data_IF_020632385312
#
_entry.id   IF_020632385312
#
_cell.length_a   1.000
_cell.length_b   1.000
_cell.length_c   1.000
_cell.angle_alpha   90.00
_cell.angle_beta   90.00
_cell.angle_gamma   90.00
#
_symmetry.space_group_name_H-M   'P 1'
#
loop_
_entity.id
_entity.type
_entity.pdbx_description
1 polymer ?
#
# COMPACT_ATOMS: atom_id res chain seq x y z
N UNK A 1 7.37 21.89 17.45
CA UNK A 1 6.53 21.48 17.45
C UNK A 1 5.97 20.16 18.51
N UNK A 2 6.66 20.77 19.29
CA UNK A 2 5.95 19.93 20.85
C UNK A 2 6.16 18.26 20.63
N UNK A 3 7.49 17.99 20.17
CA UNK A 3 7.21 16.60 20.06
C UNK A 3 8.88 15.68 20.79
N UNK A 4 9.26 16.91 21.18
CA UNK A 4 11.23 16.03 22.07
C UNK A 4 10.42 14.99 23.13
N UNK A 5 9.38 14.71 23.76
CA UNK A 5 9.15 13.94 24.88
C UNK A 5 8.34 12.81 24.35
N UNK A 6 7.94 12.89 23.12
CA UNK A 6 8.06 11.51 22.22
C UNK A 6 8.77 11.26 21.23
N UNK A 7 9.72 11.54 20.93
CA UNK A 7 11.13 11.61 20.32
C UNK A 7 11.17 9.76 19.94
N UNK A 8 11.19 9.61 20.93
CA UNK A 8 11.56 7.82 20.92
C UNK A 8 10.29 7.16 21.13
N UNK A 9 8.93 6.95 20.95
CA UNK A 9 8.41 6.33 21.39
C UNK A 9 7.47 6.52 19.55
N UNK A 10 7.17 4.78 19.68
CA UNK A 10 6.12 4.61 18.05
C UNK A 10 5.06 5.32 17.86
N UNK A 11 4.98 5.62 16.63
CA UNK A 11 3.97 6.40 15.84
C UNK A 11 3.08 5.42 16.53
N UNK A 12 2.73 4.30 16.67
CA UNK A 12 1.29 3.88 16.71
C UNK A 12 0.49 3.02 15.80
N UNK A 13 -0.26 2.11 15.27
CA UNK A 13 -1.10 1.62 14.29
C UNK A 13 -2.33 1.39 14.78
N UNK A 14 -3.54 0.76 13.94
CA UNK A 14 -4.67 0.64 14.38
C UNK A 14 -4.73 -0.70 15.77
N UNK A 15 -3.69 -1.57 15.79
CA UNK A 15 -3.97 -2.84 16.63
C UNK A 15 -2.82 -2.17 17.96
N UNK A 16 -1.63 -1.36 17.56
CA UNK A 16 -0.66 -1.38 18.89
C UNK A 16 -1.33 0.48 19.14
N UNK A 17 -1.58 0.85 19.97
CA UNK A 17 -1.80 2.77 20.48
C UNK A 17 -0.30 3.09 20.47
N UNK A 18 -0.31 4.15 19.88
CA UNK A 18 0.76 5.01 19.68
C UNK A 18 1.30 6.61 20.46
N UNK A 19 1.27 7.37 19.75
CA UNK A 19 1.01 8.98 19.85
C UNK A 19 0.08 9.42 19.49
N UNK A 20 -0.70 10.18 20.46
CA UNK A 20 -1.58 10.53 20.08
C UNK A 20 -2.24 11.60 18.87
N UNK A 21 -3.53 11.57 18.05
CA UNK A 21 -3.83 11.98 17.18
C UNK A 21 -2.93 13.75 16.53
N UNK A 22 -3.31 14.07 17.76
CA UNK A 22 -2.45 15.85 17.76
C UNK A 22 -1.09 15.52 17.18
N UNK A 23 -0.21 14.47 18.40
CA UNK A 23 1.04 14.34 18.10
C UNK A 23 0.97 13.78 16.55
N UNK A 24 0.30 12.79 16.12
CA UNK A 24 0.59 12.32 14.32
C UNK A 24 0.02 13.23 13.79
N UNK A 25 -0.40 14.24 13.42
CA UNK A 25 -0.72 15.52 12.56
C UNK A 25 0.34 16.52 12.61
N UNK A 26 0.36 16.81 13.88
CA UNK A 26 2.27 17.46 14.32
C UNK A 26 3.52 16.73 13.51
N UNK A 27 3.48 15.77 13.39
CA UNK A 27 4.61 14.76 13.16
C UNK A 27 4.44 14.80 11.57
N UNK A 28 3.55 14.23 10.91
CA UNK A 28 3.22 14.90 9.34
C UNK A 28 3.47 16.25 8.88
N UNK A 29 3.37 17.42 9.59
CA UNK A 29 3.54 18.77 9.07
C UNK A 29 5.03 18.57 9.44
N UNK A 30 5.86 18.79 10.48
CA UNK A 30 7.08 18.02 10.41
C UNK A 30 7.75 17.64 9.03
N UNK A 31 7.41 16.77 8.84
CA UNK A 31 7.71 15.35 7.81
C UNK A 31 7.99 16.49 6.56
N UNK A 32 6.68 17.56 6.07
CA UNK A 32 6.89 17.87 4.67
C UNK A 32 7.60 19.38 5.24
N UNK A 33 7.88 19.82 6.50
CA UNK A 33 8.60 20.82 6.53
C UNK A 33 9.72 20.35 6.36
N UNK A 34 10.31 19.52 6.31
CA UNK A 34 11.97 18.91 6.33
C UNK A 34 11.95 19.35 5.17
N UNK A 35 11.55 18.85 4.46
CA UNK A 35 11.71 19.47 3.05
C UNK A 35 11.48 20.74 2.06
N UNK A 36 11.61 21.31 3.38
CA UNK A 36 11.54 23.11 3.09
C UNK A 36 11.16 23.64 1.93
N UNK A 37 9.94 23.46 1.79
CA UNK A 37 9.77 23.33 0.33
C UNK A 37 9.60 25.43 0.44
N UNK A 38 9.56 25.82 -0.85
CA UNK A 38 8.90 27.11 -1.44
C UNK A 38 7.44 27.50 -1.12
N UNK A 39 6.39 26.67 -1.02
CA UNK A 39 5.29 26.60 -1.24
C UNK A 39 4.77 25.03 -0.42
N UNK A 40 3.92 25.89 0.62
CA UNK A 40 3.26 24.74 1.27
C UNK A 40 1.87 24.49 1.46
N UNK A 41 0.93 23.56 1.18
CA UNK A 41 -0.58 23.30 1.43
C UNK A 41 -1.08 23.03 3.00
N UNK A 42 -1.26 23.15 3.24
CA UNK A 42 -1.87 22.62 5.16
C UNK A 42 -3.43 22.88 5.08
N UNK A 43 -3.73 21.37 4.98
CA UNK A 43 -5.22 20.94 4.89
C UNK A 43 -5.57 20.97 6.30
N UNK A 44 -6.34 22.17 6.55
CA UNK A 44 -6.87 21.54 8.56
C UNK A 44 -5.86 21.60 9.72
N UNK A 45 -4.75 22.33 9.47
CA UNK A 45 -3.61 21.92 10.38
C UNK A 45 -4.10 21.84 12.10
N UNK A 46 -5.31 22.43 12.57
CA UNK A 46 -5.68 22.53 13.87
C UNK A 46 -6.76 21.93 14.00
N UNK A 47 -7.25 21.07 13.05
CA UNK A 47 -8.28 20.13 13.50
C UNK A 47 -7.97 19.12 14.71
N UNK A 48 -8.17 18.61 15.21
CA UNK A 48 -8.64 17.83 16.71
C UNK A 48 -6.97 18.00 17.51
N UNK A 49 -6.91 19.68 17.50
CA UNK A 49 -6.06 20.07 18.43
C UNK A 49 -6.80 21.57 19.03
N UNK A 50 -6.27 21.44 20.45
CA UNK A 50 -7.09 22.23 21.80
C UNK A 50 -6.30 23.75 21.29
N UNK A 51 -6.87 24.78 22.00
CA UNK A 51 -6.97 26.33 21.13
C UNK A 51 -5.06 26.73 21.46
N UNK A 52 -4.66 25.88 22.64
CA UNK A 52 -3.44 26.60 22.73
C UNK A 52 -2.28 25.40 21.92
N UNK A 53 -2.73 24.60 21.81
CA UNK A 53 -1.71 23.67 21.12
C UNK A 53 -1.80 24.33 19.75
N UNK A 54 -3.06 24.53 19.01
CA UNK A 54 -3.25 25.10 17.78
C UNK A 54 -2.56 26.53 18.14
N UNK A 55 -2.71 27.34 18.52
CA UNK A 55 -1.39 28.62 18.50
C UNK A 55 -0.23 28.11 18.34
N UNK A 56 0.15 27.53 19.04
CA UNK A 56 1.63 26.89 18.96
C UNK A 56 1.87 26.69 17.63
N UNK A 57 1.64 25.55 17.38
CA UNK A 57 1.72 24.68 16.03
C UNK A 57 1.56 26.07 14.92
N UNK A 58 0.45 26.74 14.52
CA UNK A 58 0.45 27.75 13.41
C UNK A 58 1.59 28.96 13.93
N UNK A 59 1.99 29.23 15.41
CA UNK A 59 3.15 30.31 15.65
C UNK A 59 4.39 29.52 14.61
N UNK A 60 4.21 28.29 15.13
CA UNK A 60 6.00 27.56 14.82
C UNK A 60 5.84 27.90 13.44
N UNK A 61 5.21 27.18 12.55
CA UNK A 61 5.13 27.39 11.26
C UNK A 61 4.65 28.56 10.44
N UNK A 62 4.08 29.52 11.06
CA UNK A 62 4.52 31.06 10.87
C UNK A 62 6.33 31.35 10.55
N UNK A 63 6.78 31.32 11.94
CA UNK A 63 7.92 31.60 12.44
C UNK A 63 8.84 30.62 11.09
N UNK A 64 8.66 29.65 10.51
CA UNK A 64 9.38 28.94 9.96
C UNK A 64 9.23 29.47 8.42
N UNK A 65 8.04 29.55 8.17
CA UNK A 65 7.89 30.05 7.00
C UNK A 65 8.60 31.47 6.82
N UNK A 66 8.41 32.42 8.04
CA UNK A 66 9.22 33.84 7.74
C UNK A 66 11.02 33.81 7.87
N UNK A 67 11.36 32.72 8.17
CA UNK A 67 12.92 32.11 8.34
C UNK A 67 13.70 31.74 6.78
N UNK A 68 12.40 31.21 6.22
CA UNK A 68 12.92 30.02 5.22
C UNK A 68 12.50 31.10 3.62
N UNK A 69 11.27 32.28 3.78
CA UNK A 69 10.97 32.72 2.60
C UNK A 69 10.16 31.34 2.06
N UNK A 70 9.13 30.35 3.13
CA UNK A 70 8.20 29.94 2.26
C UNK A 70 6.80 30.49 3.05
N UNK A 71 6.29 30.56 1.46
CA UNK A 71 4.48 30.75 1.21
C UNK A 71 4.34 30.02 1.62
N UNK A 72 3.02 29.89 2.87
CA UNK A 72 2.05 29.00 3.28
C UNK A 72 0.64 29.05 3.13
N UNK A 73 -0.55 28.36 2.52
CA UNK A 73 -1.74 28.28 2.40
C UNK A 73 -2.28 27.22 3.17
N UNK A 74 -3.10 27.50 3.79
CA UNK A 74 -4.47 27.14 4.74
C UNK A 74 -4.96 27.10 4.96
N UNK A 75 -6.12 25.80 5.04
CA UNK A 75 -7.65 25.70 5.26
C UNK A 75 -7.77 25.86 6.60
N UNK A 76 -8.18 26.28 7.39
CA UNK A 76 -8.40 26.25 8.78
C UNK A 76 -10.39 26.31 8.97
N UNK A 77 -10.64 25.52 9.98
CA UNK A 77 -11.97 25.85 10.08
C UNK A 77 -11.85 25.98 11.98
N UNK A 78 -12.32 27.60 11.65
CA UNK A 78 -12.85 28.47 13.22
C UNK A 78 -11.54 28.42 13.74
N UNK A 79 -10.34 29.61 13.26
CA UNK A 79 -9.51 29.65 14.26
C UNK A 79 -9.99 30.51 15.39
N UNK A 80 -8.98 30.13 16.91
CA UNK A 80 -9.27 31.19 17.65
C UNK A 80 -8.70 32.51 17.01
N UNK A 81 -9.19 33.53 18.11
CA UNK A 81 -8.22 34.98 17.77
C UNK A 81 -7.49 35.10 17.76
N UNK A 82 -6.31 34.58 18.63
CA UNK A 82 -4.78 34.47 18.88
C UNK A 82 -4.30 33.52 17.68
N UNK A 83 -4.80 32.54 16.78
CA UNK A 83 -4.50 31.99 15.57
C UNK A 83 -4.63 33.02 13.93
N UNK A 84 -6.01 33.26 14.14
CA UNK A 84 -6.54 34.54 13.33
C UNK A 84 -5.54 35.85 13.22
N UNK A 85 -5.00 36.55 14.20
CA UNK A 85 -3.68 37.29 14.46
C UNK A 85 -2.40 37.42 13.85
N UNK A 86 -2.73 35.92 13.48
CA UNK A 86 -1.02 35.05 12.38
C UNK A 86 -1.57 35.42 10.86
N UNK A 87 -2.29 35.32 10.78
CA UNK A 87 -2.75 35.60 9.26
C UNK A 87 -2.31 37.01 8.68
N UNK A 88 -1.54 36.48 7.11
CA UNK A 88 -1.25 38.15 6.50
C UNK A 88 -2.22 37.94 5.35
N UNK A 89 -2.60 37.17 5.09
CA UNK A 89 -4.07 37.02 4.02
C UNK A 89 -5.08 36.49 4.58
N UNK A 90 -6.07 36.57 4.33
CA UNK A 90 -7.62 36.07 4.28
C UNK A 90 -8.24 35.64 3.19
N UNK A 91 -8.82 34.61 2.90
CA UNK A 91 -9.84 33.82 1.10
C UNK A 91 -11.27 33.33 2.10
N UNK A 92 -11.72 33.80 1.96
CA UNK A 92 -13.15 33.19 2.46
C UNK A 92 -13.97 32.96 1.12
N UNK A 93 -14.15 31.70 1.34
CA UNK A 93 -15.10 30.72 0.09
C UNK A 93 -17.09 30.57 0.92
N UNK A 94 -17.62 31.09 0.06
CA UNK A 94 -18.93 30.47 0.37
C UNK A 94 -19.38 30.07 -1.06
N UNK A 95 -19.85 28.73 -1.18
CA UNK A 95 -20.83 28.16 -1.88
C UNK A 95 -19.89 28.04 -3.62
N UNK A 96 -18.39 27.42 -3.30
CA UNK A 96 -17.85 27.85 -4.45
C UNK A 96 -17.09 29.21 -5.12
N UNK A 97 -17.55 30.30 -4.28
CA UNK A 97 -17.23 31.66 -4.54
C UNK A 97 -16.67 32.25 -3.91
N UNK A 98 -15.24 33.36 -4.45
CA UNK A 98 -14.94 34.04 -3.28
C UNK A 98 -15.39 35.25 -2.53
N UNK A 99 -15.46 35.03 -1.30
CA UNK A 99 -16.69 36.33 -0.75
C UNK A 99 -15.37 37.32 -0.21
N UNK A 100 -14.58 37.33 0.10
CA UNK A 100 -13.18 38.38 0.08
C UNK A 100 -11.64 37.15 -0.12
N UNK A 101 -10.59 37.86 -0.49
CA UNK A 101 -9.14 38.03 -1.17
C UNK A 101 -9.15 38.91 -0.12
N UNK A 102 -7.77 38.70 0.37
CA UNK A 102 -7.11 40.37 0.91
C UNK A 102 -6.41 39.95 2.06
N UNK A 103 -5.80 41.18 2.63
CA UNK A 103 -5.07 41.43 4.19
C UNK A 103 -6.60 41.19 5.56
N UNK A 104 -5.69 40.17 6.14
CA UNK A 104 -6.64 39.64 7.00
C UNK A 104 -6.93 40.64 7.94
N UNK A 105 -6.04 41.88 8.61
CA UNK A 105 -6.26 42.95 8.93
C UNK A 105 -7.75 44.25 8.28
N UNK A 106 -8.05 44.21 6.63
CA UNK A 106 -8.64 44.28 6.07
C UNK A 106 -10.16 44.09 6.22
N UNK A 107 -10.64 42.50 6.37
CA UNK A 107 -11.37 42.03 6.38
C UNK A 107 -12.79 42.34 7.09
N UNK A 108 -12.56 42.99 8.64
CA UNK A 108 -13.11 43.43 9.34
C UNK A 108 -13.93 44.80 8.63
N UNK A 109 -12.90 45.40 8.10
CA UNK A 109 -13.21 47.08 7.72
C UNK A 109 -14.46 46.67 6.30
N UNK A 110 -13.74 45.65 5.52
CA UNK A 110 -14.71 45.32 4.45
C UNK A 110 -16.58 44.79 4.54
N UNK A 111 -16.37 44.07 5.75
CA UNK A 111 -17.98 43.75 6.36
C UNK A 111 -18.68 44.60 7.06
N UNK A 112 -17.41 45.85 7.43
CA UNK A 112 -18.30 46.84 8.02
C UNK A 112 -19.00 47.72 7.12
N UNK A 113 -18.38 48.18 5.89
CA UNK A 113 -18.35 48.85 4.80
C UNK A 113 -19.75 47.76 4.14
N UNK A 114 -19.50 46.90 3.77
CA UNK A 114 -21.28 46.23 3.10
C UNK A 114 -22.06 46.27 4.01
N UNK A 115 -21.93 46.57 5.42
CA UNK A 115 -23.62 46.86 5.82
C UNK A 115 -23.25 45.47 7.40
N UNK A 116 -22.29 44.74 7.35
CA UNK A 116 -22.23 43.60 8.03
C UNK A 116 -21.07 44.16 9.79
N UNK A 117 -21.30 44.83 10.32
CA UNK A 117 -20.38 45.24 11.14
C UNK A 117 -20.01 43.76 11.94
N UNK A 118 -19.05 43.67 12.35
CA UNK A 118 -18.94 42.91 13.79
C UNK A 118 -18.49 43.67 15.02
N UNK A 119 -19.13 42.74 15.95
CA UNK A 119 -19.55 43.10 17.50
C UNK A 119 -18.51 43.18 18.05
N UNK A 120 -18.16 44.40 18.89
CA UNK A 120 -17.20 44.08 19.74
C UNK A 120 -17.12 43.00 20.63
N UNK A 121 -16.29 42.17 21.01
CA UNK A 121 -16.01 40.82 21.84
C UNK A 121 -16.09 39.88 21.11
N UNK A 122 -17.14 39.64 19.80
CA UNK A 122 -16.91 38.81 19.06
C UNK A 122 -15.78 38.08 18.06
N UNK A 123 -15.62 36.95 18.36
CA UNK A 123 -14.20 36.73 17.46
C UNK A 123 -14.39 36.85 15.84
N UNK A 124 -13.73 38.02 14.92
CA UNK A 124 -14.25 38.13 13.80
C UNK A 124 -14.40 36.58 12.32
N UNK A 125 -13.39 35.57 13.17
CA UNK A 125 -13.38 34.29 12.09
C UNK A 125 -14.97 33.76 12.23
N UNK A 126 -15.29 33.66 13.16
CA UNK A 126 -16.41 32.91 13.92
C UNK A 126 -18.13 33.99 13.30
N UNK A 127 -17.95 35.35 13.22
CA UNK A 127 -18.47 36.58 12.45
C UNK A 127 -18.73 36.05 11.40
N UNK A 128 -17.40 36.05 10.45
CA UNK A 128 -17.53 35.93 8.91
C UNK A 128 -18.09 34.72 8.10
N UNK A 129 -17.74 33.58 8.87
CA UNK A 129 -18.06 32.13 8.82
C UNK A 129 -20.05 32.12 9.01
N UNK A 130 -20.03 32.77 9.98
CA UNK A 130 -21.35 32.59 10.22
C UNK A 130 -22.62 33.51 9.09
N UNK A 131 -21.82 34.73 8.93
CA UNK A 131 -22.66 35.68 7.79
C UNK A 131 -22.74 34.98 6.46
N UNK A 132 -21.69 33.91 6.19
CA UNK A 132 -21.85 32.91 5.19
C UNK A 132 -22.35 31.61 4.61
N UNK A 133 -22.88 31.60 6.46
CA UNK A 133 -23.10 30.52 6.08
C UNK A 133 -24.76 30.24 5.47
N UNK A 134 -25.15 29.31 4.79
CA UNK A 134 -26.79 29.01 4.36
C UNK A 134 -27.55 28.17 4.66
N UNK A 135 -26.67 26.91 5.65
CA UNK A 135 -26.81 25.30 5.65
C UNK A 135 -27.85 25.56 6.77
N UNK A 136 -28.26 26.48 7.61
CA UNK A 136 -29.06 26.59 8.69
C UNK A 136 -30.17 27.52 8.44
N UNK A 137 -30.56 27.92 7.38
CA UNK A 137 -31.63 28.48 7.40
C UNK A 137 -33.29 28.29 7.28
N UNK A 138 -33.20 27.10 7.06
CA UNK A 138 -34.60 26.49 7.55
C UNK A 138 -35.02 26.19 8.95
N UNK A 139 -34.39 26.58 9.43
CA UNK A 139 -34.85 25.70 11.14
C UNK A 139 -34.49 27.49 12.32
N UNK A 140 -34.81 28.28 11.61
CA UNK A 140 -35.49 29.05 13.14
C UNK A 140 -36.06 30.17 12.42
N UNK A 141 -37.37 30.06 12.19
CA UNK A 141 -38.63 30.90 12.10
C UNK A 141 -38.83 31.75 13.49
N UNK A 142 -38.10 31.83 14.32
CA UNK A 142 -37.76 32.20 15.93
C UNK A 142 -37.45 33.13 16.67
N UNK A 143 -36.02 33.71 15.70
CA UNK A 143 -35.44 34.59 16.81
C UNK A 143 -35.17 35.99 16.14
N UNK A 144 -35.23 37.03 16.49
CA UNK A 144 -35.66 38.52 16.11
C UNK A 144 -34.37 39.46 15.69
N UNK A 145 -33.48 38.77 15.28
CA UNK A 145 -32.56 39.07 14.96
C UNK A 145 -32.28 39.37 13.38
N UNK A 146 -32.64 40.63 12.61
CA UNK A 146 -32.51 40.59 10.77
C UNK A 146 -31.18 40.34 10.54
N UNK A 147 -30.78 38.84 10.11
CA UNK A 147 -29.96 38.00 9.87
C UNK A 147 -30.52 38.01 8.26
N UNK A 148 -29.78 39.10 7.78
CA UNK A 148 -29.83 39.41 6.19
C UNK A 148 -29.70 37.82 5.40
N UNK A 149 -30.32 37.07 4.83
CA UNK A 149 -30.17 36.02 3.72
C UNK A 149 -29.25 35.44 3.56
N UNK A 150 -28.51 34.71 4.37
CA UNK A 150 -26.55 34.69 3.67
C UNK A 150 -26.33 34.61 1.89
N UNK A 151 -27.28 34.05 1.61
CA UNK A 151 -27.28 34.23 0.16
C UNK A 151 -27.08 35.58 -0.44
N UNK A 152 -28.21 36.51 0.26
CA UNK A 152 -28.27 37.64 -0.19
C UNK A 152 -27.00 38.52 0.47
N UNK A 153 -26.34 38.22 1.64
CA UNK A 153 -25.27 38.71 2.15
C UNK A 153 -23.80 38.16 1.12
N UNK A 154 -23.78 36.94 0.83
CA UNK A 154 -22.80 36.25 -0.50
C UNK A 154 -22.52 37.04 -1.52
N UNK A 155 -24.18 37.15 -1.91
CA UNK A 155 -24.49 37.92 -3.67
C UNK A 155 -23.95 39.18 -3.28
N UNK A 156 -24.15 40.33 -1.96
CA UNK A 156 -23.29 41.74 -2.14
C UNK A 156 -22.11 41.56 -1.71
N UNK A 157 -21.53 40.66 -1.00
CA UNK A 157 -20.10 40.66 -0.60
C UNK A 157 -18.84 40.14 -2.08
N UNK A 158 -19.82 39.49 -2.31
CA UNK A 158 -19.31 39.25 -4.22
C UNK A 158 -19.52 39.80 -5.40
N UNK A 159 -20.40 40.81 -5.12
CA UNK A 159 -20.13 41.92 -5.92
C UNK A 159 -19.18 43.20 -5.68
N UNK A 160 -19.16 43.28 -4.10
CA UNK A 160 -18.40 44.74 -3.94
C UNK A 160 -16.33 43.84 -4.01
N UNK A 161 -16.55 42.51 -4.08
CA UNK A 161 -14.90 41.74 -4.15
C UNK A 161 -15.01 41.56 -5.72
N UNK A 162 -15.86 42.51 -6.47
CA UNK A 162 -15.17 42.88 -7.70
C UNK A 162 -13.70 43.30 -7.99
N UNK A 163 -13.06 44.24 -6.65
CA UNK A 163 -12.05 44.72 -6.46
C UNK A 163 -10.51 43.81 -6.39
N UNK A 164 -11.15 41.87 -6.96
CA UNK A 164 -10.01 41.40 -6.92
C UNK A 164 -8.87 41.84 -8.46
N UNK A 165 -9.38 42.62 -9.11
CA UNK A 165 -8.65 42.89 -9.90
C UNK A 165 -7.69 43.82 -9.85
N UNK A 166 -7.64 44.64 -8.25
CA UNK A 166 -6.40 45.56 -7.67
C UNK A 166 -5.43 44.26 -7.30
N UNK A 167 -5.37 43.24 -7.18
CA UNK A 167 -4.49 42.53 -6.56
C UNK A 167 -4.51 41.48 -7.79
N UNK A 168 -4.64 41.62 -9.03
CA UNK A 168 -3.94 40.82 -10.11
C UNK A 168 -3.41 42.34 -10.57
N UNK A 169 -3.72 43.00 -10.66
CA UNK A 169 -2.51 44.41 -10.63
C UNK A 169 -1.21 44.01 -9.97
N UNK A 170 -1.22 44.40 -8.84
CA UNK A 170 -0.30 44.61 -7.63
C UNK A 170 0.30 42.81 -8.26
N UNK A 171 -0.16 41.88 -8.21
CA UNK A 171 0.49 40.81 -8.44
C UNK A 171 1.94 40.83 -9.81
N UNK A 172 0.70 41.25 -11.12
CA UNK A 172 1.62 41.37 -12.30
C UNK A 172 2.91 42.07 -12.06
N UNK A 173 2.53 43.42 -11.53
CA UNK A 173 3.81 44.56 -11.00
C UNK A 173 4.83 43.46 -10.37
N UNK A 174 4.75 43.08 -9.49
CA UNK A 174 5.82 41.98 -8.83
C UNK A 174 6.82 40.59 -9.63
N UNK A 175 6.09 40.30 -10.56
CA UNK A 175 6.39 39.42 -11.43
C UNK A 175 7.83 39.58 -11.72
N UNK A 176 7.93 40.82 -12.44
CA UNK A 176 8.94 41.33 -12.63
C UNK A 176 10.82 41.08 -11.83
N UNK A 177 10.29 40.91 -10.41
CA UNK A 177 11.38 40.36 -9.29
C UNK A 177 11.62 38.67 -9.51
N UNK A 178 12.02 38.17 -10.56
CA UNK A 178 12.14 36.75 -10.10
C UNK A 178 13.06 36.25 -9.40
N UNK A 179 12.67 36.24 -8.04
CA UNK A 179 13.52 35.54 -7.07
C UNK A 179 13.10 34.07 -7.56
N UNK A 180 14.88 33.47 -7.69
CA UNK A 180 15.21 32.03 -8.17
C UNK A 180 14.58 30.89 -6.96
N UNK A 181 13.41 30.58 -7.19
CA UNK A 181 13.12 29.09 -6.16
C UNK A 181 14.30 28.09 -5.95
N UNK A 182 15.25 28.46 -4.99
CA UNK A 182 16.12 27.49 -4.56
C UNK A 182 15.94 26.03 -5.05
N UNK A 183 16.45 25.62 -6.22
CA UNK A 183 16.68 24.33 -7.06
C UNK A 183 16.74 23.37 -6.39
N UNK A 184 16.66 22.83 -5.24
CA UNK A 184 16.97 21.80 -4.13
C UNK A 184 17.34 20.39 -4.50
N UNK A 185 18.78 20.28 -4.28
CA UNK A 185 19.57 19.18 -4.68
C UNK A 185 18.52 17.74 -4.16
N UNK A 186 17.48 17.36 -4.58
CA UNK A 186 17.52 15.33 -4.54
C UNK A 186 18.11 14.33 -4.10
N UNK A 187 18.00 13.98 -3.13
CA UNK A 187 18.98 12.71 -3.16
C UNK A 187 19.12 11.71 -4.25
N UNK A 188 20.11 11.03 -4.39
CA UNK A 188 20.44 9.74 -5.85
C UNK A 188 19.57 9.00 -5.75
N UNK A 189 19.38 8.09 -6.45
CA UNK A 189 18.34 7.17 -6.52
C UNK A 189 18.96 5.93 -6.08
N UNK A 190 20.04 5.72 -5.25
CA UNK A 190 20.51 4.94 -4.91
C UNK A 190 20.26 5.11 -3.27
N UNK A 191 20.39 6.34 -2.85
CA UNK A 191 20.64 6.62 -1.61
C UNK A 191 18.95 6.46 -1.28
N UNK A 192 17.92 7.04 -1.75
CA UNK A 192 16.71 6.77 -1.83
C UNK A 192 16.33 5.22 -1.19
N UNK A 193 16.79 4.26 -2.40
CA UNK A 193 16.49 2.76 -2.59
C UNK A 193 16.91 2.03 -1.26
N UNK A 194 18.39 2.29 -0.93
CA UNK A 194 18.62 2.13 0.13
C UNK A 194 18.29 2.40 1.61
N UNK A 195 17.95 3.97 2.19
CA UNK A 195 16.87 4.51 2.90
C UNK A 195 15.43 3.52 3.18
N UNK A 196 14.88 3.41 2.10
CA UNK A 196 13.86 2.64 1.63
C UNK A 196 13.79 1.29 2.29
N UNK A 197 14.82 0.78 1.73
CA UNK A 197 15.29 -0.62 2.07
C UNK A 197 15.30 -1.16 3.76
N UNK A 198 15.86 0.17 4.30
CA UNK A 198 15.69 -0.05 5.55
C UNK A 198 14.93 0.52 6.11
N UNK A 199 14.30 1.39 6.23
CA UNK A 199 13.27 1.53 6.29
C UNK A 199 11.77 0.04 6.10
N UNK A 200 11.69 -0.56 5.69
CA UNK A 200 10.86 -1.70 5.11
C UNK A 200 11.22 -2.60 5.65
N UNK A 201 12.42 -2.90 6.00
CA UNK A 201 12.82 -4.13 6.60
C UNK A 201 12.94 -4.12 8.21
N UNK A 202 12.44 -2.88 8.86
CA UNK A 202 12.72 -2.33 10.34
C UNK A 202 10.95 -2.25 10.34
N UNK A 203 10.51 -2.13 9.51
CA UNK A 203 8.82 -1.55 9.59
C UNK A 203 8.42 -3.61 10.02
N UNK A 204 8.94 -4.03 8.67
CA UNK A 204 8.74 -5.70 8.74
C UNK A 204 9.11 -6.27 10.08
N UNK A 205 10.28 -6.37 10.38
CA UNK A 205 10.40 -6.64 11.45
C UNK A 205 9.62 -6.21 12.60
N UNK A 206 9.30 -5.09 13.06
CA UNK A 206 8.57 -4.51 14.09
C UNK A 206 6.90 -5.00 13.69
N UNK A 207 6.50 -5.54 12.39
CA UNK A 207 5.18 -6.04 12.44
C UNK A 207 5.04 -7.46 13.05
N UNK A 208 4.75 -7.65 14.27
CA UNK A 208 4.95 -9.30 14.68
C UNK A 208 3.55 -10.26 13.91
N UNK A 209 2.61 -9.44 14.05
CA UNK A 209 1.38 -9.93 13.54
C UNK A 209 1.55 -10.26 12.07
N UNK A 210 2.30 -9.71 11.40
CA UNK A 210 2.39 -9.97 9.78
C UNK A 210 3.37 -10.84 9.33
N UNK A 211 4.82 -10.78 10.15
CA UNK A 211 5.60 -12.11 9.51
C UNK A 211 5.87 -13.30 10.37
N UNK A 212 6.26 -12.33 11.90
CA UNK A 212 6.17 -13.64 12.82
C UNK A 212 5.85 -14.53 13.21
N UNK A 213 3.81 -13.83 13.29
CA UNK A 213 2.87 -14.61 13.49
C UNK A 213 2.89 -15.74 11.89
N UNK A 214 2.68 -15.52 10.97
CA UNK A 214 2.93 -16.42 9.73
C UNK A 214 3.90 -17.52 9.88
N UNK A 215 5.36 -17.13 10.20
CA UNK A 215 6.38 -18.02 10.22
C UNK A 215 5.82 -19.40 11.53
N UNK A 216 5.41 -18.88 12.59
CA UNK A 216 4.50 -19.56 13.55
C UNK A 216 3.67 -20.69 12.82
N UNK A 217 2.85 -19.81 12.45
CA UNK A 217 1.94 -20.89 11.65
C UNK A 217 1.92 -21.82 10.60
N UNK A 218 3.12 -20.97 9.85
CA UNK A 218 3.79 -22.19 9.00
C UNK A 218 4.43 -23.64 9.24
N UNK A 219 5.18 -22.68 10.76
CA UNK A 219 5.87 -24.08 11.49
C UNK A 219 4.69 -24.98 11.44
N UNK A 220 4.08 -24.83 11.89
CA UNK A 220 2.80 -25.30 12.74
C UNK A 220 2.25 -26.85 11.36
N UNK A 221 1.77 -26.11 10.60
CA UNK A 221 1.18 -26.68 9.16
C UNK A 221 2.41 -27.57 9.08
N UNK A 222 3.57 -27.18 8.43
CA UNK A 222 4.01 -28.14 7.84
C UNK A 222 4.85 -29.13 8.67
N UNK A 223 4.65 -28.75 10.45
CA UNK A 223 5.01 -30.38 11.00
C UNK A 223 3.75 -31.09 10.73
N UNK A 224 2.05 -30.40 11.20
CA UNK A 224 1.06 -31.64 10.52
C UNK A 224 1.35 -32.17 9.80
N UNK A 225 1.53 -31.02 8.41
CA UNK A 225 1.75 -32.01 6.95
C UNK A 225 2.90 -33.33 6.79
N UNK A 226 3.65 -32.90 7.75
CA UNK A 226 5.22 -34.13 8.28
C UNK A 226 4.84 -34.87 8.71
N UNK A 227 4.12 -35.10 10.12
CA UNK A 227 3.22 -35.99 10.58
C UNK A 227 2.36 -36.55 9.76
N UNK A 228 1.58 -36.00 9.47
CA UNK A 228 0.64 -36.83 8.18
C UNK A 228 1.58 -37.87 7.65
N UNK A 229 2.51 -37.34 6.70
CA UNK A 229 2.54 -37.95 5.69
C UNK A 229 3.99 -38.74 6.38
N UNK A 230 4.24 -39.42 7.44
CA UNK A 230 5.44 -39.11 8.42
C UNK A 230 6.58 -41.01 7.35
N UNK A 231 7.48 -40.68 6.97
CA UNK A 231 7.99 -42.03 6.45
C UNK A 231 6.97 -42.68 5.62
N UNK A 232 6.65 -42.22 3.98
CA UNK A 232 6.03 -42.80 3.33
C UNK A 232 6.34 -43.76 2.20
N UNK A 233 7.83 -44.15 2.58
CA UNK A 233 8.39 -45.56 2.01
C UNK A 233 8.03 -45.71 0.57
N UNK A 234 8.15 -46.54 -0.01
CA UNK A 234 8.58 -46.81 -1.56
C UNK A 234 7.37 -47.90 -2.05
N UNK A 235 6.44 -48.16 -1.94
CA UNK A 235 5.47 -48.93 -2.28
C UNK A 235 4.36 -48.35 -3.47
N UNK A 236 4.09 -48.51 -3.88
CA UNK A 236 2.99 -48.18 -4.92
C UNK A 236 2.00 -47.24 -4.79
N UNK A 237 1.50 -47.26 -2.75
CA UNK A 237 0.37 -46.70 -2.58
C UNK A 237 1.26 -44.98 -2.40
N UNK A 238 2.85 -45.42 -2.29
CA UNK A 238 3.51 -44.19 -1.85
C UNK A 238 4.08 -43.31 -2.61
N UNK A 239 3.38 -43.65 -3.87
CA UNK A 239 3.79 -42.51 -5.58
C UNK A 239 2.45 -41.41 -4.92
N UNK A 240 1.41 -41.67 -4.85
CA UNK A 240 0.59 -41.13 -4.84
C UNK A 240 0.29 -39.85 -3.50
N UNK A 241 0.76 -40.79 -2.14
CA UNK A 241 0.61 -39.94 -0.95
C UNK A 241 2.24 -38.88 -1.04
N UNK A 242 3.75 -39.10 -1.94
CA UNK A 242 4.41 -38.00 -2.41
C UNK A 242 4.28 -36.97 -3.13
N UNK A 243 3.44 -37.31 -4.16
CA UNK A 243 2.85 -36.22 -5.16
C UNK A 243 1.85 -35.42 -4.30
N UNK A 244 0.67 -36.23 -3.34
CA UNK A 244 -0.10 -35.18 -2.61
C UNK A 244 0.67 -34.36 -1.61
N UNK A 245 1.89 -35.02 -1.20
CA UNK A 245 2.67 -34.14 -0.07
C UNK A 245 3.26 -33.06 -0.74
N UNK A 246 3.87 -32.86 -2.16
CA UNK A 246 4.22 -31.81 -2.27
C UNK A 246 3.54 -30.83 -3.25
N UNK A 247 2.53 -31.30 -3.41
CA UNK A 247 1.01 -30.34 -4.07
C UNK A 247 0.81 -29.74 -2.77
N UNK A 248 0.44 -30.55 -1.41
CA UNK A 248 -0.11 -29.77 -0.77
C UNK A 248 0.99 -28.67 0.36
N UNK A 249 2.09 -29.32 0.15
CA UNK A 249 2.93 -28.13 0.65
C UNK A 249 3.17 -26.54 -0.47
N UNK A 250 3.37 -27.36 -1.13
CA UNK A 250 3.50 -25.65 -2.37
C UNK A 250 2.16 -25.15 -2.08
N UNK A 251 0.68 -25.54 -2.17
CA UNK A 251 -0.17 -25.09 -2.43
C UNK A 251 -0.61 -24.48 -0.79
N UNK A 252 -0.09 -24.67 0.45
CA UNK A 252 -0.85 -24.29 1.51
C UNK A 252 0.33 -23.33 1.84
N UNK A 253 1.78 -23.33 1.15
CA UNK A 253 2.20 -21.86 1.94
C UNK A 253 2.26 -21.37 0.78
N UNK A 254 1.43 -21.09 -0.44
CA UNK A 254 1.26 -20.26 -1.28
C UNK A 254 -0.11 -19.34 -0.44
N UNK A 255 -1.06 -20.01 -0.46
CA UNK A 255 -2.28 -19.80 0.54
C UNK A 255 -1.59 -18.83 1.77
N UNK A 256 -1.13 -18.99 2.58
CA UNK A 256 -0.62 -18.70 3.63
C UNK A 256 0.08 -17.29 3.08
N UNK A 257 0.55 -17.09 2.10
CA UNK A 257 1.08 -16.06 1.47
C UNK A 257 0.08 -14.56 1.12
N UNK A 258 -1.03 -15.12 1.04
CA UNK A 258 -2.44 -14.51 0.72
C UNK A 258 -2.49 -12.78 1.86
N UNK A 259 -1.95 -13.74 3.18
CA UNK A 259 -2.08 -13.04 4.48
C UNK A 259 -1.64 -11.93 4.30
N UNK A 260 -0.38 -11.76 3.33
CA UNK A 260 0.06 -10.48 2.68
C UNK A 260 -0.50 -8.87 2.79
N UNK A 261 -1.29 -9.08 2.18
CA UNK A 261 -2.38 -8.50 1.53
C UNK A 261 -2.57 -7.13 2.43
N UNK A 262 -3.26 -7.15 3.48
CA UNK A 262 -3.91 -6.44 4.37
C UNK A 262 -2.45 -5.23 4.50
N UNK A 263 -1.18 -5.75 4.76
CA UNK A 263 0.05 -4.98 4.97
C UNK A 263 0.42 -3.84 4.09
N UNK A 264 0.35 -4.73 2.70
CA UNK A 264 0.85 -3.78 1.21
C UNK A 264 -0.28 -2.28 0.88
N UNK A 265 -1.83 -2.95 1.52
CA UNK A 265 -2.75 -1.90 1.21
C UNK A 265 -2.41 -0.50 2.43
N UNK A 266 -1.83 -0.64 3.26
CA UNK A 266 -1.16 -0.11 4.11
C UNK A 266 -0.43 0.95 2.97
N UNK A 267 1.14 0.04 3.15
CA UNK A 267 1.71 0.60 2.64
C UNK A 267 1.97 1.10 1.68
N UNK A 268 0.56 1.25 0.61
CA UNK A 268 0.30 1.67 -0.74
C UNK A 268 0.04 3.08 -0.77
N UNK A 269 -1.17 2.89 0.63
CA UNK A 269 -1.29 4.82 1.63
C UNK A 269 -0.30 5.26 1.08
N UNK A 270 0.73 4.91 2.26
CA UNK A 270 1.85 5.76 2.60
C UNK A 270 2.68 6.11 1.10
N UNK A 271 3.00 5.36 0.58
CA UNK A 271 3.75 5.33 -0.61
C UNK A 271 2.75 6.52 -1.86
N UNK A 272 1.41 6.46 -1.92
CA UNK A 272 0.93 7.16 -2.67
C UNK A 272 0.89 8.94 -1.88
N UNK A 273 0.82 8.58 -0.94
CA UNK A 273 1.37 10.31 -0.36
C UNK A 273 2.66 10.55 -0.21
N UNK A 274 3.57 9.91 -0.40
CA UNK A 274 4.87 10.63 0.00
C UNK A 274 5.38 10.53 -1.61
N UNK A 275 5.00 9.35 -2.46
CA UNK A 275 5.03 10.03 -3.84
C UNK A 275 4.14 11.26 -4.22
N UNK A 276 3.56 11.88 -4.51
CA UNK A 276 2.58 12.99 -4.61
C UNK A 276 3.82 14.23 -4.22
N UNK A 277 4.20 13.88 -2.83
CA UNK A 277 5.27 15.30 -2.11
C UNK A 277 6.48 14.87 -2.93
N UNK A 278 6.79 14.17 -3.49
CA UNK A 278 7.83 13.42 -4.30
C UNK A 278 9.12 13.60 -3.67
N UNK A 279 8.85 12.72 -2.87
CA UNK A 279 9.66 12.03 -1.81
C UNK A 279 11.06 11.00 -2.00
N UNK A 280 10.39 9.95 -3.59
CA UNK A 280 10.81 9.17 -4.12
C UNK A 280 9.76 8.25 -5.47
N UNK A 281 10.68 7.99 -6.25
CA UNK A 281 9.89 6.97 -7.06
C UNK A 281 9.13 5.65 -7.03
N UNK A 282 8.35 5.10 -8.32
CA UNK A 282 7.89 3.99 -8.00
C UNK A 282 9.26 2.76 -8.20
N UNK A 283 10.46 3.15 -8.72
CA UNK A 283 10.79 2.22 -9.16
C UNK A 283 11.55 2.04 -7.59
N UNK A 284 12.24 2.79 -6.97
CA UNK A 284 12.77 2.80 -5.82
C UNK A 284 11.79 2.17 -4.43
N UNK A 285 10.59 2.28 -4.82
CA UNK A 285 10.08 1.46 -3.70
C UNK A 285 10.14 0.38 -4.16
N UNK A 286 9.16 -0.02 -5.52
CA UNK A 286 9.52 -1.77 -5.63
C UNK A 286 10.65 -2.33 -5.68
N UNK A 287 11.41 -1.49 -5.75
CA UNK A 287 13.26 -2.21 -5.28
C UNK A 287 13.59 -2.51 -4.05
N UNK A 288 13.15 -1.57 -3.30
CA UNK A 288 12.95 -1.73 -1.90
C UNK A 288 12.06 -2.49 -0.92
N UNK A 289 11.09 -2.85 -1.78
CA UNK A 289 10.01 -3.74 -0.91
C UNK A 289 10.34 -5.00 -1.27
N UNK A 290 10.83 -5.49 -2.53
CA UNK A 290 11.39 -6.53 -2.95
C UNK A 290 13.01 -7.09 -2.40
N UNK A 291 13.45 -6.22 -2.23
CA UNK A 291 15.25 -6.42 -1.16
C UNK A 291 14.50 -6.52 0.28
N UNK A 292 13.89 -5.59 0.88
CA UNK A 292 12.85 -6.13 2.36
C UNK A 292 12.42 -7.32 2.22
N UNK A 293 11.41 -7.78 1.88
CA UNK A 293 10.77 -9.08 1.66
C UNK A 293 11.11 -10.30 1.61
N UNK A 294 12.92 -9.98 0.66
CA UNK A 294 13.64 -11.65 0.71
C UNK A 294 13.64 -11.99 1.82
N UNK A 295 14.44 -11.64 2.98
CA UNK A 295 14.98 -12.09 3.76
C UNK A 295 13.86 -13.22 4.94
N UNK A 296 12.88 -12.42 5.02
CA UNK A 296 12.02 -13.33 5.88
C UNK A 296 10.72 -13.84 5.10
N UNK A 297 10.69 -14.05 4.05
CA UNK A 297 10.17 -14.97 2.69
C UNK A 297 10.88 -16.12 2.89
N UNK A 298 12.61 -15.97 2.95
CA UNK A 298 13.51 -16.93 2.74
C UNK A 298 13.46 -17.52 4.40
N UNK A 299 13.15 -17.33 5.39
CA UNK A 299 13.37 -17.72 6.69
C UNK A 299 12.10 -18.14 6.75
N UNK A 300 10.58 -17.91 6.38
CA UNK A 300 9.12 -18.51 6.05
C UNK A 300 9.41 -20.01 5.71
N UNK A 301 10.47 -19.69 4.30
CA UNK A 301 10.20 -20.89 3.79
C UNK A 301 11.54 -22.27 4.10
N UNK A 302 12.21 -21.70 4.27
CA UNK A 302 13.32 -22.52 4.76
C UNK A 302 13.33 -23.58 5.46
N UNK A 303 13.12 -22.88 7.15
CA UNK A 303 12.70 -23.71 8.23
C UNK A 303 11.30 -24.79 8.32
N UNK A 304 10.29 -24.18 7.66
CA UNK A 304 8.96 -25.31 8.06
C UNK A 304 9.24 -26.24 6.76
N UNK A 305 9.73 -25.68 5.57
CA UNK A 305 10.40 -26.70 4.55
C UNK A 305 10.66 -27.85 4.95
N UNK A 306 11.81 -27.77 5.74
CA UNK A 306 13.03 -28.18 6.46
C UNK A 306 12.17 -29.61 7.05
N UNK A 307 11.35 -29.41 8.21
CA UNK A 307 10.91 -30.16 8.86
C UNK A 307 9.47 -30.96 8.51
N UNK A 308 9.00 -30.40 7.47
CA UNK A 308 8.26 -31.39 6.10
C UNK A 308 9.14 -32.29 5.38
N UNK A 309 10.23 -32.01 4.71
CA UNK A 309 10.99 -32.30 3.86
C UNK A 309 11.38 -33.54 4.35
N UNK A 310 12.31 -33.67 5.76
CA UNK A 310 12.98 -34.60 6.21
C UNK A 310 12.07 -35.36 6.87
N UNK A 311 11.11 -34.93 7.74
CA UNK A 311 9.43 -35.86 8.85
C UNK A 311 8.96 -36.99 7.47
N UNK A 312 8.45 -36.60 6.25
CA UNK A 312 8.28 -36.92 5.08
C UNK A 312 9.36 -38.35 4.65
N UNK A 313 10.24 -38.46 4.58
CA UNK A 313 11.37 -39.50 3.88
C UNK A 313 11.17 -38.74 2.83
N UNK A 314 11.12 -37.44 1.76
CA UNK A 314 11.46 -37.52 0.59
C UNK A 314 12.92 -37.80 0.24
N UNK A 315 13.36 -37.94 -1.01
CA UNK A 315 14.80 -38.28 -1.57
C UNK A 315 16.03 -37.44 -0.72
N UNK A 316 16.66 -38.16 -0.12
CA UNK A 316 18.02 -37.46 0.74
C UNK A 316 19.19 -37.18 -0.35
N UNK A 317 19.23 -35.79 -0.26
CA UNK A 317 20.36 -35.22 -0.65
C UNK A 317 20.26 -33.47 -0.67
N UNK A 318 21.49 -32.84 -0.54
CA UNK A 318 21.96 -31.65 -0.48
C UNK A 318 20.78 -30.79 -1.79
N UNK A 319 21.31 -31.40 -3.34
CA UNK A 319 20.49 -30.45 -4.40
C UNK A 319 19.45 -30.76 -3.79
N UNK A 320 18.50 -31.82 -3.44
CA UNK A 320 17.18 -32.22 -3.93
C UNK A 320 16.21 -31.26 -2.93
N UNK A 321 17.42 -31.17 -1.18
CA UNK A 321 16.34 -30.75 -0.32
C UNK A 321 16.48 -28.78 -0.96
N UNK A 322 17.73 -28.10 -1.24
CA UNK A 322 17.69 -27.18 -1.53
C UNK A 322 17.08 -26.67 -3.06
N UNK A 323 17.02 -27.58 -4.00
CA UNK A 323 15.56 -27.39 -5.11
C UNK A 323 14.34 -27.20 -4.25
N UNK A 324 13.69 -27.63 -3.58
CA UNK A 324 12.69 -28.26 -2.70
C UNK A 324 12.40 -26.76 -2.01
N UNK A 325 13.02 -26.37 -1.39
CA UNK A 325 13.19 -24.71 -0.68
C UNK A 325 13.52 -23.56 -1.59
N UNK A 326 14.08 -23.47 -2.67
CA UNK A 326 14.28 -22.67 -3.46
C UNK A 326 12.75 -22.43 -4.53
N UNK A 327 12.13 -23.52 -4.95
CA UNK A 327 10.75 -23.40 -5.41
C UNK A 327 10.11 -23.33 -3.97
N UNK A 328 9.98 -23.37 -3.49
CA UNK A 328 8.84 -23.14 -2.30
C UNK A 328 8.94 -20.91 -2.13
N UNK A 329 10.11 -21.03 -1.75
CA UNK A 329 10.62 -19.43 -1.86
C UNK A 329 10.28 -18.78 -2.95
N UNK A 330 10.71 -19.44 -4.55
CA UNK A 330 10.09 -18.39 -5.25
C UNK A 330 8.27 -18.41 -5.55
N UNK A 331 7.60 -19.48 -5.29
CA UNK A 331 6.43 -19.60 -5.23
C UNK A 331 5.65 -18.76 -4.43
N UNK A 332 6.23 -18.39 -2.99
CA UNK A 332 6.01 -17.16 -1.93
C UNK A 332 6.03 -16.09 -2.76
N UNK A 333 7.28 -15.79 -3.01
CA UNK A 333 7.29 -14.48 -3.80
C UNK A 333 6.34 -14.18 -4.94
N UNK A 334 6.41 -15.42 -5.52
CA UNK A 334 5.25 -15.20 -6.48
C UNK A 334 4.17 -14.17 -6.27
N UNK A 335 3.37 -15.39 -5.36
CA UNK A 335 2.34 -14.47 -4.25
C UNK A 335 2.34 -13.19 -4.18
N UNK A 336 3.05 -13.15 -3.14
CA UNK A 336 3.69 -11.64 -3.27
C UNK A 336 3.51 -10.73 -3.73
N UNK A 337 4.46 -11.07 -5.14
CA UNK A 337 4.07 -10.23 -6.45
C UNK A 337 2.83 -9.69 -6.78
N UNK A 338 1.86 -11.35 -6.98
CA UNK A 338 0.42 -11.07 -7.44
C UNK A 338 -0.50 -10.42 -6.62
N UNK A 339 -0.29 -10.41 -5.05
CA UNK A 339 -0.95 -9.92 -4.06
C UNK A 339 -1.03 -8.18 -4.22
N UNK A 340 0.67 -7.70 -4.42
CA UNK A 340 0.92 -6.53 -4.23
C UNK A 340 -0.08 -6.35 -5.86
N UNK A 341 0.09 -6.84 -6.85
CA UNK A 341 -0.35 -6.30 -7.90
C UNK A 341 -2.06 -6.16 -7.66
N UNK A 342 -3.06 -7.18 -7.00
CA UNK A 342 -4.16 -6.95 -6.74
C UNK A 342 -4.34 -5.60 -5.57
N UNK A 343 -3.28 -6.02 -4.94
CA UNK A 343 -3.50 -4.61 -3.57
C UNK A 343 -3.52 -2.67 -4.58
N UNK A 344 -2.68 -3.00 -5.51
CA UNK A 344 -2.84 -1.40 -6.43
C UNK A 344 -4.18 -1.20 -7.37
N UNK A 345 -4.65 -2.32 -7.55
CA UNK A 345 -6.00 -2.19 -8.58
C UNK A 345 -6.95 -2.21 -7.58
N UNK A 346 -7.35 -2.90 -6.56
CA UNK A 346 -8.71 -2.71 -5.61
C UNK A 346 -8.07 -1.97 -4.72
N UNK A 347 -9.53 -0.93 -4.49
CA UNK A 347 -9.36 -0.17 -3.85
C UNK A 347 -9.84 -0.71 -2.31
N UNK A 348 -10.67 -1.90 -1.98
CA UNK A 348 -11.13 -2.14 -1.11
C UNK A 348 -10.35 -3.02 -0.69
N UNK A 349 -10.22 -3.73 0.89
CA UNK A 349 -9.72 -4.72 1.78
C UNK A 349 -10.54 -6.10 1.71
N UNK A 350 -11.70 -6.33 1.27
CA UNK A 350 -12.46 -7.32 1.75
C UNK A 350 -12.24 -8.05 0.10
N UNK A 351 -12.52 -6.91 -0.76
CA UNK A 351 -12.84 -7.53 -2.30
C UNK A 351 -11.42 -8.08 -2.65
N UNK A 352 -10.26 -7.39 -2.60
CA UNK A 352 -8.48 -7.95 -2.73
C UNK A 352 -8.34 -8.83 -2.14
N UNK A 353 -8.75 -9.56 -1.07
CA UNK A 353 -8.61 -10.87 -0.48
C UNK A 353 -9.46 -11.34 -1.21
N UNK A 354 -10.36 -11.37 -1.55
CA UNK A 354 -11.12 -12.68 -2.24
C UNK A 354 -10.70 -12.86 -3.48
N UNK A 355 -10.56 -11.78 -4.29
CA UNK A 355 -9.96 -11.70 -6.21
C UNK A 355 -8.49 -11.83 -5.60
N UNK A 356 -7.83 -11.64 -4.70
CA UNK A 356 -6.53 -12.64 -4.11
C UNK A 356 -6.73 -14.16 -4.47
N UNK A 357 -7.08 -14.47 -3.62
CA UNK A 357 -7.29 -16.08 -3.13
C UNK A 357 -8.34 -16.54 -4.11
N UNK A 358 -9.44 -15.97 -5.03
CA UNK A 358 -9.85 -16.69 -6.19
C UNK A 358 -9.28 -17.15 -7.69
N UNK A 359 -7.93 -15.91 -7.88
CA UNK A 359 -7.09 -16.04 -8.75
C UNK A 359 -6.09 -17.50 -8.41
N UNK A 360 -5.92 -17.26 -6.93
CA UNK A 360 -4.55 -18.24 -7.03
C UNK A 360 -5.67 -19.68 -6.74
N UNK A 361 -6.61 -19.55 -6.64
CA UNK A 361 -7.45 -21.01 -6.55
C UNK A 361 -7.74 -21.48 -7.85
N UNK A 362 -7.86 -20.49 -8.76
CA UNK A 362 -8.09 -20.83 -10.47
C UNK A 362 -6.62 -21.10 -10.72
N UNK A 363 -5.36 -20.56 -9.83
CA UNK A 363 -3.82 -21.25 -11.20
C UNK A 363 -3.94 -22.25 -10.14
N UNK A 364 -4.02 -23.10 -8.69
CA UNK A 364 -4.05 -23.95 -7.84
C UNK A 364 -4.88 -25.75 -8.79
N UNK A 365 -6.16 -24.93 -9.11
CA UNK A 365 -6.85 -26.44 -10.04
C UNK A 365 -6.21 -26.46 -11.59
N UNK A 366 -5.31 -25.77 -12.10
CA UNK A 366 -4.36 -25.85 -13.15
C UNK A 366 -3.40 -26.18 -13.15
N UNK A 367 -3.01 -27.10 -12.22
CA UNK A 367 -1.29 -27.28 -11.61
C UNK A 367 -1.23 -28.19 -12.13
N UNK A 368 -2.22 -29.52 -12.77
CA UNK A 368 -1.47 -30.83 -13.36
C UNK A 368 -2.02 -32.17 -12.11
N UNK A 369 -2.70 -31.23 -10.92
CA UNK A 369 -2.77 -32.17 -9.89
C UNK A 369 -3.75 -33.24 -10.19
N UNK A 370 -5.09 -31.85 -9.63
CA UNK A 370 -6.84 -32.01 -9.97
C UNK A 370 -6.76 -32.89 -10.91
N UNK A 371 -6.48 -32.89 -12.05
CA UNK A 371 -6.75 -33.42 -13.11
C UNK A 371 -5.12 -32.93 -14.56
N UNK A 372 -5.09 -34.21 -14.78
CA UNK A 372 -3.43 -34.44 -15.41
C UNK A 372 -3.78 -33.47 -16.88
N UNK A 373 -2.60 -33.24 -17.11
CA UNK A 373 -2.20 -32.10 -17.98
C UNK A 373 -3.00 -32.44 -19.59
N UNK A 374 -2.91 -33.72 -19.90
CA UNK A 374 -3.64 -33.92 -21.01
C UNK A 374 -5.12 -34.00 -21.10
N UNK A 375 -5.94 -34.25 -19.89
CA UNK A 375 -7.31 -34.36 -19.65
C UNK A 375 -8.14 -32.91 -19.47
N UNK A 376 -6.83 -32.03 -19.32
CA UNK A 376 -7.64 -30.72 -19.01
C UNK A 376 -7.94 -30.12 -20.84
N UNK A 377 -9.14 -29.40 -19.98
CA UNK A 377 -10.26 -29.18 -21.66
C UNK A 377 -8.88 -27.89 -22.35
N UNK A 378 -9.77 -28.14 -23.66
CA UNK A 378 -8.20 -28.02 -24.29
C UNK A 378 -8.78 -25.47 -24.57
N UNK A 379 -9.55 -24.87 -24.76
CA UNK A 379 -9.53 -23.93 -24.74
C UNK A 379 -9.31 -23.08 -24.42
N UNK A 380 -9.10 -22.91 -22.88
CA UNK A 380 -9.69 -22.08 -21.87
C UNK A 380 -8.54 -23.12 -20.61
N UNK A 381 -8.51 -23.93 -20.15
CA UNK A 381 -7.86 -24.74 -19.17
C UNK A 381 -6.64 -25.16 -19.48
N UNK A 382 -6.12 -25.71 -20.51
CA UNK A 382 -4.91 -26.07 -21.35
C UNK A 382 -3.86 -24.95 -22.01
N UNK A 383 -5.12 -24.26 -22.57
CA UNK A 383 -4.01 -22.68 -22.94
C UNK A 383 -5.52 -21.82 -23.23
N UNK A 384 -5.19 -20.84 -22.29
CA UNK A 384 -3.39 -20.64 -21.88
C UNK A 384 -3.63 -20.89 -20.35
N UNK A 385 -4.11 -21.05 -19.60
CA UNK A 385 -4.39 -20.93 -17.90
C UNK A 385 -3.07 -21.89 -17.69
N UNK A 386 -3.19 -23.10 -18.16
CA UNK A 386 -1.85 -24.00 -17.54
C UNK A 386 -0.45 -23.59 -17.63
N UNK A 387 -0.39 -22.53 -19.04
CA UNK A 387 1.12 -22.22 -19.27
C UNK A 387 1.37 -21.27 -18.52
N UNK A 388 0.41 -20.34 -18.27
CA UNK A 388 0.55 -18.68 -17.89
C UNK A 388 0.71 -19.38 -15.81
N UNK A 389 -0.16 -20.84 -15.22
CA UNK A 389 0.16 -20.83 -14.60
C UNK A 389 1.50 -21.03 -13.43
N UNK A 390 1.62 -20.48 -12.56
CA UNK A 390 3.32 -20.69 -11.83
C UNK A 390 3.09 -22.66 -11.25
N UNK A 391 1.99 -22.35 -10.87
CA UNK A 391 2.04 -24.01 -10.00
C UNK A 391 1.79 -24.90 -11.09
N UNK A 392 2.11 -24.65 -12.55
CA UNK A 392 1.98 -26.10 -13.26
C UNK A 392 4.10 -26.53 -12.77
N UNK A 393 4.69 -25.09 -13.62
CA UNK A 393 5.86 -25.50 -13.15
C UNK A 393 6.74 -25.64 -11.65
N UNK A 394 5.84 -25.17 -10.62
CA UNK A 394 6.20 -25.72 -9.35
C UNK A 394 5.59 -27.41 -9.41
N UNK A 395 4.71 -27.80 -9.59
CA UNK A 395 4.24 -29.22 -10.09
C UNK A 395 5.46 -30.19 -10.47
N UNK A 396 5.77 -29.52 -11.78
CA UNK A 396 6.18 -30.50 -12.54
C UNK A 396 7.99 -31.14 -11.98
N UNK A 397 8.63 -29.40 -11.38
CA UNK A 397 10.00 -29.35 -11.11
C UNK A 397 9.85 -30.20 -9.76
N UNK A 398 8.99 -29.98 -8.54
CA UNK A 398 8.94 -30.94 -7.34
C UNK A 398 9.24 -32.09 -7.50
N UNK A 399 7.89 -32.51 -8.86
CA UNK A 399 8.12 -34.07 -8.97
C UNK A 399 9.27 -34.66 -9.55
N UNK A 400 9.64 -33.77 -10.72
CA UNK A 400 11.17 -34.64 -11.18
C UNK A 400 12.21 -34.58 -10.31
N UNK A 401 11.92 -33.34 -9.18
CA UNK A 401 13.30 -33.33 -7.85
C UNK A 401 13.02 -34.35 -7.17
N UNK A 402 11.82 -35.35 -7.09
CA UNK A 402 11.49 -36.47 -6.04
C UNK A 402 11.66 -37.69 -6.61
N UNK A 403 11.21 -37.69 -8.13
CA UNK A 403 10.99 -39.08 -8.68
C UNK A 403 12.19 -40.02 -9.36
N UNK A 404 12.79 -38.43 -10.15
CA UNK A 404 13.93 -38.67 -10.69
C UNK A 404 14.78 -39.39 -10.06
N UNK A 405 15.25 -40.74 -10.27
CA UNK A 405 16.53 -41.61 -9.72
C UNK A 405 15.94 -42.90 -8.39
N UNK A 406 14.45 -42.83 -8.42
CA UNK A 406 14.12 -43.69 -7.72
C UNK A 406 13.12 -44.88 -8.01
N UNK A 407 13.09 -46.34 -7.43
CA UNK A 407 12.28 -47.69 -8.21
C UNK A 407 11.57 -47.50 -7.43
N UNK A 408 10.17 -47.92 -7.45
CA UNK A 408 9.19 -48.70 -6.23
C UNK A 408 9.07 -49.88 -6.59
N UNK A 409 8.83 -50.55 -5.88
CA UNK A 409 8.51 -52.17 -5.51
C UNK A 409 6.95 -52.48 -5.67
N UNK A 410 6.26 -53.37 -5.75
CA UNK A 410 4.97 -53.97 -5.90
C UNK A 410 5.10 -54.94 -4.65
N UNK A 411 5.07 -54.82 -3.13
CA UNK A 411 5.43 -55.73 -2.58
C UNK A 411 3.86 -56.87 -1.93
N UNK A 412 2.38 -56.09 -3.27
CA UNK A 412 1.49 -57.34 -3.06
C UNK A 412 1.48 -58.12 -4.37
N UNK A 413 2.14 -58.43 -5.07
CA UNK A 413 2.17 -58.98 -6.28
C UNK A 413 3.78 -59.91 -6.46
N UNK A 414 3.67 -61.27 -6.14
CA UNK A 414 4.81 -62.10 -6.35
C UNK A 414 5.10 -62.28 -8.31
N UNK A 415 6.42 -61.29 -8.17
CA UNK A 415 6.36 -61.11 -9.62
C UNK A 415 6.35 -59.52 -9.84
N UNK A 416 6.09 -58.59 -9.22
CA UNK A 416 5.61 -57.14 -9.97
C UNK A 416 6.86 -56.62 -9.87
N UNK A 417 6.66 -56.18 -11.46
CA UNK A 417 7.59 -55.04 -11.97
C UNK A 417 8.12 -54.11 -10.81
N UNK A 418 9.45 -53.71 -11.04
CA UNK A 418 10.48 -52.68 -10.47
C UNK A 418 9.53 -51.91 -11.34
N UNK A 419 8.88 -50.44 -10.92
CA UNK A 419 9.01 -49.25 -11.62
C UNK A 419 9.64 -47.89 -11.38
N UNK A 420 10.07 -47.73 -12.71
CA UNK A 420 11.01 -46.14 -12.07
C UNK A 420 10.21 -45.02 -12.41
N UNK A 421 10.65 -43.99 -11.73
CA UNK A 421 10.52 -42.77 -11.50
C UNK A 421 10.20 -42.26 -12.71
N UNK A 422 10.98 -42.47 -13.77
CA UNK A 422 10.80 -41.83 -14.93
C UNK A 422 9.34 -42.23 -15.47
N UNK A 423 9.33 -43.17 -15.56
CA UNK A 423 8.30 -44.20 -16.39
C UNK A 423 7.09 -43.47 -15.16
N UNK A 424 6.68 -43.11 -14.19
CA UNK A 424 6.48 -42.98 -13.09
C UNK A 424 5.72 -41.08 -13.38
N UNK A 425 6.70 -40.38 -13.92
CA UNK A 425 6.72 -39.00 -14.32
C UNK A 425 5.95 -39.06 -15.42
N UNK A 426 6.50 -39.64 -16.89
CA UNK A 426 5.83 -39.45 -17.90
C UNK A 426 4.39 -40.21 -18.25
N UNK A 427 4.48 -41.25 -17.50
CA UNK A 427 2.77 -41.92 -18.19
C UNK A 427 1.86 -41.55 -16.78
N UNK A 428 2.22 -41.82 -15.73
CA UNK A 428 1.13 -41.46 -14.73
C UNK A 428 0.93 -39.93 -14.16
N UNK A 429 1.83 -39.22 -14.30
CA UNK A 429 1.75 -37.77 -13.84
C UNK A 429 1.88 -36.79 -15.32
N UNK A 430 2.44 -37.23 -16.35
CA UNK A 430 2.07 -36.45 -17.54
C UNK A 430 3.18 -35.50 -17.76
N UNK A 431 3.99 -35.19 -16.99
CA UNK A 431 5.07 -34.47 -16.64
C UNK A 431 6.00 -34.43 -17.63
N UNK A 432 6.35 -32.90 -18.16
CA UNK A 432 7.56 -32.92 -19.61
C UNK A 432 8.59 -33.33 -19.01
N UNK A 433 8.92 -34.00 -19.75
CA UNK A 433 10.61 -34.49 -19.68
C UNK A 433 11.76 -34.17 -20.23
N UNK A 434 10.90 -33.34 -21.53
CA UNK A 434 12.20 -32.50 -22.49
C UNK A 434 13.27 -31.19 -22.02
N UNK A 435 12.98 -31.18 -20.42
CA UNK A 435 13.84 -30.28 -19.83
C UNK A 435 14.01 -30.76 -18.22
N UNK A 436 15.52 -30.12 -17.83
CA UNK A 436 15.36 -30.50 -16.74
C UNK A 436 14.24 -29.66 -15.30
N UNK A 437 14.64 -30.49 -14.49
CA UNK A 437 13.84 -29.13 -13.12
C UNK A 437 14.80 -28.02 -12.98
N UNK A 438 15.94 -27.60 -13.15
CA UNK A 438 16.14 -26.77 -13.43
C UNK A 438 15.91 -25.58 -14.48
N UNK A 439 15.28 -25.82 -15.24
CA UNK A 439 14.67 -24.80 -16.22
C UNK A 439 12.97 -24.54 -15.70
N UNK A 440 12.22 -25.62 -14.68
CA UNK A 440 11.14 -24.95 -13.78
C UNK A 440 11.47 -23.65 -12.92
N UNK A 441 12.55 -24.59 -12.59
CA UNK A 441 12.84 -23.26 -11.45
C UNK A 441 13.54 -21.55 -11.92
N UNK A 442 14.47 -22.14 -13.07
CA UNK A 442 14.13 -20.47 -14.14
C UNK A 442 13.05 -20.00 -14.41
N UNK A 443 12.59 -20.66 -15.16
CA UNK A 443 10.89 -20.11 -15.54
C UNK A 443 10.21 -19.44 -14.45
N UNK A 444 9.91 -19.91 -13.11
CA UNK A 444 9.45 -19.25 -11.71
C UNK A 444 10.36 -18.35 -11.35
N UNK A 445 11.89 -18.05 -11.29
CA UNK A 445 12.14 -16.66 -10.96
C UNK A 445 12.19 -15.97 -11.90
N UNK A 446 11.98 -16.55 -13.45
CA UNK A 446 11.74 -15.26 -14.59
C UNK A 446 10.00 -14.39 -14.14
N UNK A 447 9.22 -15.31 -13.93
CA UNK A 447 8.12 -14.98 -13.45
C UNK A 447 7.73 -14.10 -12.57
N UNK A 448 9.19 -14.58 -11.16
CA UNK A 448 9.07 -13.57 -10.16
C UNK A 448 9.56 -11.97 -10.70
N UNK A 449 10.34 -12.02 -11.55
CA UNK A 449 10.59 -10.30 -11.79
C UNK A 449 9.76 -10.01 -12.85
N UNK A 450 8.46 -10.97 -13.80
CA UNK A 450 7.49 -10.08 -14.24
C UNK A 450 6.55 -10.29 -13.56
N UNK A 451 6.16 -10.50 -12.96
CA UNK A 451 5.41 -9.82 -11.89
C UNK A 451 5.74 -8.89 -10.97
N UNK A 452 6.81 -8.44 -10.54
CA UNK A 452 7.50 -7.36 -10.30
C UNK A 452 7.06 -6.14 -11.17
N UNK A 453 7.35 -6.45 -12.24
CA UNK A 453 7.43 -5.52 -13.65
C UNK A 453 6.08 -5.35 -13.75
N UNK A 454 4.93 -6.25 -14.16
CA UNK A 454 3.75 -5.97 -14.18
C UNK A 454 3.40 -4.99 -13.14
N UNK A 455 3.72 -5.05 -11.82
CA UNK A 455 3.01 -4.46 -10.74
C UNK A 455 3.88 -2.69 -10.87
N UNK A 456 4.59 -2.50 -11.09
CA UNK A 456 5.28 -1.66 -11.35
C UNK A 456 4.90 -0.71 -12.60
N UNK A 457 4.84 -1.48 -13.65
CA UNK A 457 3.70 -0.17 -14.94
C UNK A 457 2.17 -0.41 -14.58
N UNK A 458 2.03 -1.42 -13.29
CA UNK A 458 0.40 -1.26 -12.80
C UNK A 458 0.40 0.29 -12.12
N UNK A 459 1.10 0.64 -11.32
CA UNK A 459 1.28 1.11 -10.10
C UNK A 459 1.54 2.60 -11.37
N UNK A 460 2.46 2.65 -12.36
CA UNK A 460 2.20 3.68 -13.35
C UNK A 460 1.13 3.45 -14.37
N UNK A 461 0.37 3.34 -14.11
CA UNK A 461 -0.50 3.40 -15.33
C UNK A 461 -1.80 3.69 -14.23
N UNK A 462 -1.96 3.24 -13.31
CA UNK A 462 -3.40 3.04 -12.08
C UNK A 462 -3.41 4.84 -12.05
N UNK A 463 -1.90 5.18 -11.96
CA UNK A 463 -2.08 7.21 -11.70
C UNK A 463 -2.31 7.78 -13.09
N UNK A 464 -2.38 7.07 -14.08
CA UNK A 464 -2.99 7.48 -15.85
C UNK A 464 -4.11 7.25 -15.52
N UNK A 465 -4.82 6.21 -14.99
CA UNK A 465 -6.19 5.69 -15.30
C UNK A 465 -7.31 6.40 -13.67
N UNK A 466 -6.42 6.91 -12.93
CA UNK A 466 -7.01 7.48 -11.67
C UNK A 466 -8.36 8.59 -11.99
N UNK A 467 -7.58 9.36 -12.89
CA UNK A 467 -8.51 10.63 -13.04
C UNK A 467 -10.07 10.25 -13.95
N UNK A 468 -9.78 9.43 -14.72
CA UNK A 468 -10.55 9.09 -15.82
C UNK A 468 -11.27 7.82 -15.58
N UNK A 469 -11.43 7.00 -14.56
CA UNK A 469 -12.04 6.54 -13.37
C UNK A 469 -12.76 7.52 -12.49
N UNK A 470 -12.27 8.32 -12.11
CA UNK A 470 -13.16 9.16 -10.78
C UNK A 470 -14.04 9.85 -11.80
N UNK A 471 -13.67 10.58 -13.11
CA UNK A 471 -14.30 11.01 -14.32
C UNK A 471 -15.66 10.23 -14.38
N UNK A 472 -15.60 8.49 -13.96
CA UNK A 472 -16.54 7.97 -15.02
C UNK A 472 -17.75 7.77 -14.26
N UNK A 473 -17.23 7.73 -12.85
CA UNK A 473 -17.83 7.09 -11.56
C UNK A 473 -18.45 8.54 -11.10
N UNK A 474 -18.44 9.77 -10.93
CA UNK A 474 -19.02 10.36 -10.86
C UNK A 474 -19.85 11.01 -12.09
N UNK A 475 -20.01 10.35 -12.59
CA UNK A 475 -20.98 10.44 -13.63
C UNK A 475 -21.95 9.46 -13.81
N UNK A 476 -21.92 8.27 -12.30
CA UNK A 476 -23.14 7.36 -12.32
C UNK A 476 -23.47 7.68 -10.60
#
# INVERSE_FOLDING_TARGET
MGLATVAGTRIGGRVCKGISGGQRKRVSICIELLASPALIFLDEPTSGLDSAASYHVMSRIAGIARRNGTTVVAAIHQPSTEVFELFHGLCLLANGRAVYFGPASKAIEFFDANGFPCLLRRNPSDHFLRMINTDFEEAEEESTVNLAHAAKVIQTLVASSGSLAILGTEMEARKTEGDRVLQRRQATFWTKSIVLTKRSMLNMHRDIGYYWLRFVINIALFLTIGTIFFNVGHNYASIQARASMLMFTSTFMTMMAIGSFPSFVEDMKVFEKEQRSGHYGAIEFVIANTLSSTPYLGLISVLPAAIAYYLTGLQRGIEHFFFFVATLWACTMLVEGLMMIVAAIVPDFLLGIITGSGVQGLLMLNAGFFRLPNDLPKPIWKYPTYYISYQKYTTQGLYKNEFLGLVFQDLGVVGGADISGQYILKNNLQVELGYSKWADLAILLGMVIIYRVLFLIIIKVSKMAKPFIKCLIAKV
#
